data_IF_228827750772
#
_entry.id   IF_228827750772
#
_cell.length_a   1.000
_cell.length_b   1.000
_cell.length_c   1.000
_cell.angle_alpha   90.00
_cell.angle_beta   90.00
_cell.angle_gamma   90.00
#
_symmetry.space_group_name_H-M   'P 1'
#
loop_
_entity.id
_entity.type
_entity.pdbx_description
1 polymer ?
#
# COMPACT_ATOMS: atom_id res chain seq x y z
N UNK A 1 0.90 -20.14 -28.59
CA UNK A 1 -0.12 -20.81 -29.05
C UNK A 1 -0.30 -20.95 -30.41
N UNK A 2 -0.29 -21.98 -31.18
CA UNK A 2 -0.42 -22.45 -33.04
C UNK A 2 -1.91 -21.96 -33.12
N UNK A 3 -2.69 -21.62 -33.94
CA UNK A 3 -3.84 -21.25 -33.97
C UNK A 3 -4.18 -21.83 -35.45
N UNK A 4 -4.96 -23.12 -35.41
CA UNK A 4 -5.29 -24.31 -36.60
C UNK A 4 -6.28 -23.87 -37.41
N UNK A 5 -6.74 -22.71 -37.45
CA UNK A 5 -7.38 -22.38 -38.13
C UNK A 5 -6.71 -21.56 -39.71
N UNK A 6 -7.24 -21.86 -41.17
CA UNK A 6 -7.16 -20.94 -42.32
C UNK A 6 -8.13 -19.93 -42.29
N UNK A 7 -6.96 -19.23 -43.17
CA UNK A 7 -7.66 -17.80 -43.44
C UNK A 7 -8.49 -18.26 -44.63
N UNK A 8 -9.81 -17.19 -44.98
CA UNK A 8 -10.01 -16.48 -43.98
C UNK A 8 -10.29 -17.54 -42.51
N UNK A 9 -11.01 -16.87 -41.62
CA UNK A 9 -12.03 -17.50 -40.51
C UNK A 9 -13.16 -17.10 -40.55
N UNK A 10 -13.68 -18.54 -40.57
CA UNK A 10 -15.45 -18.15 -40.14
C UNK A 10 -15.60 -18.30 -38.78
N UNK A 11 -15.96 -16.87 -38.36
CA UNK A 11 -16.27 -16.67 -36.98
C UNK A 11 -17.74 -17.51 -36.50
N UNK A 12 -18.55 -18.08 -37.45
CA UNK A 12 -19.37 -18.72 -36.94
C UNK A 12 -19.35 -20.34 -36.92
N UNK A 13 -17.84 -20.86 -37.08
CA UNK A 13 -17.28 -22.01 -37.41
C UNK A 13 -17.46 -21.82 -35.55
N UNK A 14 -17.79 -23.25 -35.14
CA UNK A 14 -18.05 -23.49 -33.27
C UNK A 14 -16.58 -23.90 -32.72
N UNK A 15 -15.66 -24.58 -33.86
CA UNK A 15 -14.42 -25.07 -33.25
C UNK A 15 -13.63 -23.63 -32.92
N UNK A 16 -13.84 -22.62 -33.77
CA UNK A 16 -13.40 -20.83 -33.56
C UNK A 16 -13.59 -20.74 -32.47
N UNK A 17 -15.05 -20.86 -32.60
CA UNK A 17 -15.81 -20.17 -30.93
C UNK A 17 -14.92 -20.92 -29.87
N UNK A 18 -15.17 -21.87 -29.83
CA UNK A 18 -14.78 -22.94 -28.60
C UNK A 18 -13.24 -22.37 -28.28
N UNK A 19 -12.51 -22.15 -29.16
CA UNK A 19 -11.12 -21.45 -29.17
C UNK A 19 -10.65 -20.51 -28.92
N UNK A 20 -11.60 -19.35 -28.92
CA UNK A 20 -11.63 -18.18 -28.29
C UNK A 20 -12.06 -17.82 -27.07
N UNK A 21 -13.50 -18.70 -26.65
CA UNK A 21 -14.06 -18.96 -25.27
C UNK A 21 -12.40 -19.44 -24.58
N UNK A 22 -11.64 -20.65 -24.70
CA UNK A 22 -10.85 -21.33 -24.60
C UNK A 22 -9.79 -20.55 -23.83
N UNK A 23 -8.69 -19.45 -25.03
CA UNK A 23 -8.51 -18.68 -24.67
C UNK A 23 -8.56 -17.34 -23.73
N UNK A 24 -10.30 -16.86 -23.65
CA UNK A 24 -11.09 -16.15 -22.78
C UNK A 24 -10.93 -16.42 -21.96
N UNK A 25 -11.28 -17.72 -21.56
CA UNK A 25 -10.66 -18.61 -19.88
C UNK A 25 -9.65 -18.72 -19.59
N UNK A 26 -8.94 -18.78 -20.39
CA UNK A 26 -7.29 -18.72 -19.98
C UNK A 26 -6.58 -17.16 -19.67
N UNK A 27 -6.80 -16.17 -20.41
CA UNK A 27 -6.93 -14.90 -20.47
C UNK A 27 -7.54 -14.24 -18.59
N UNK A 28 -8.72 -14.52 -18.65
CA UNK A 28 -9.57 -14.76 -17.12
C UNK A 28 -9.46 -15.39 -16.01
N UNK A 29 -8.57 -16.45 -16.62
CA UNK A 29 -8.39 -17.94 -15.76
C UNK A 29 -7.12 -16.91 -14.90
N UNK A 30 -7.87 -16.26 -13.85
CA UNK A 30 -6.60 -16.02 -12.95
C UNK A 30 -6.30 -17.14 -12.51
N UNK A 31 -4.85 -17.41 -12.35
CA UNK A 31 -4.07 -18.24 -11.69
C UNK A 31 -4.70 -18.77 -10.03
N UNK A 32 -5.42 -19.19 -10.09
CA UNK A 32 -5.49 -20.34 -8.89
C UNK A 32 -4.68 -20.06 -8.15
N UNK A 33 -4.36 -18.62 -6.97
CA UNK A 33 -3.43 -18.56 -6.28
C UNK A 33 -2.63 -19.69 -5.07
N UNK A 34 -2.06 -20.55 -5.84
CA UNK A 34 -1.33 -21.68 -4.92
C UNK A 34 -1.39 -21.30 -3.43
N UNK A 35 -2.26 -22.28 -2.44
CA UNK A 35 -2.68 -21.50 -0.67
C UNK A 35 -1.44 -21.14 -0.51
N UNK A 36 -0.22 -21.76 -1.06
CA UNK A 36 0.96 -21.69 -0.47
C UNK A 36 1.75 -20.09 -0.91
N UNK A 37 0.99 -19.51 -2.06
CA UNK A 37 1.96 -18.53 -2.29
C UNK A 37 1.28 -17.13 -2.00
N UNK A 38 0.29 -17.22 -0.86
CA UNK A 38 0.10 -16.05 -0.08
C UNK A 38 1.15 -16.07 0.94
N UNK A 39 2.70 -16.63 1.06
CA UNK A 39 3.63 -16.61 1.61
C UNK A 39 4.94 -15.87 1.01
N UNK A 40 4.95 -15.24 -0.16
CA UNK A 40 6.09 -14.34 -0.24
C UNK A 40 5.99 -12.61 -1.01
N UNK A 41 5.36 -12.06 -0.21
CA UNK A 41 6.14 -10.81 -0.37
C UNK A 41 7.25 -10.86 0.24
N UNK A 42 8.09 -10.47 -0.27
CA UNK A 42 9.75 -10.61 0.53
C UNK A 42 9.61 -9.39 1.41
N UNK A 43 9.65 -10.22 2.88
CA UNK A 43 9.89 -8.78 3.84
C UNK A 43 10.35 -7.71 3.66
N UNK A 44 9.36 -6.58 3.62
CA UNK A 44 9.99 -5.35 3.57
C UNK A 44 11.38 -4.94 3.99
N UNK A 45 11.70 -3.93 2.78
CA UNK A 45 13.24 -3.21 3.61
C UNK A 45 13.21 -2.09 3.15
N UNK A 46 14.40 -1.34 3.82
CA UNK A 46 14.44 -0.32 3.81
C UNK A 46 13.94 0.26 2.46
N UNK A 47 14.46 -0.01 1.26
CA UNK A 47 14.06 0.37 -0.37
C UNK A 47 13.33 -0.57 -0.64
N UNK A 48 12.17 -0.78 0.34
CA UNK A 48 10.96 -0.89 -0.32
C UNK A 48 9.72 0.28 -0.79
N UNK A 49 9.64 0.64 -1.81
CA UNK A 49 9.15 1.60 -1.84
C UNK A 49 7.84 2.07 -1.72
N UNK A 50 7.42 3.45 -1.08
CA UNK A 50 6.06 3.62 -0.40
C UNK A 50 5.26 4.08 -1.35
N UNK A 51 4.03 4.18 -1.69
CA UNK A 51 3.39 4.73 -2.78
C UNK A 51 2.50 6.09 -2.05
N UNK A 52 2.91 7.17 -2.84
CA UNK A 52 2.27 8.46 -2.29
C UNK A 52 0.98 8.59 -2.04
N UNK A 53 0.45 7.77 -1.14
CA UNK A 53 -0.81 8.20 -0.56
C UNK A 53 -1.12 8.66 0.78
N UNK A 54 -1.77 9.58 0.76
CA UNK A 54 -2.13 10.84 2.13
C UNK A 54 -2.83 10.03 2.80
N UNK A 55 -2.25 10.26 4.57
CA UNK A 55 -3.27 9.66 5.29
C UNK A 55 -4.87 9.56 5.64
N UNK A 56 -5.48 10.96 5.06
CA UNK A 56 -6.99 10.86 5.43
C UNK A 56 -7.24 10.37 4.26
N UNK A 57 -6.76 9.67 2.97
CA UNK A 57 -7.33 8.62 2.14
C UNK A 57 -7.15 7.50 2.75
N UNK A 58 -6.24 6.81 3.46
CA UNK A 58 -6.06 5.50 3.77
C UNK A 58 -7.63 5.91 5.09
N UNK A 59 -7.82 6.48 5.81
CA UNK A 59 -8.56 6.84 7.28
C UNK A 59 -9.78 6.62 6.58
N UNK A 60 -10.34 7.69 5.64
CA UNK A 60 -11.32 7.76 4.63
C UNK A 60 -11.90 6.29 4.14
N UNK A 61 -10.78 5.54 3.56
CA UNK A 61 -11.15 4.37 2.69
C UNK A 61 -11.32 3.08 4.20
N UNK A 62 -10.53 3.21 5.58
CA UNK A 62 -10.82 2.58 6.38
C UNK A 62 -12.19 2.77 7.13
N UNK A 63 -12.45 3.93 7.39
CA UNK A 63 -13.61 4.23 8.04
C UNK A 63 -15.27 3.73 7.10
N UNK A 64 -14.88 3.47 5.44
CA UNK A 64 -15.98 3.21 4.89
C UNK A 64 -16.05 1.69 4.50
N UNK A 65 -14.84 1.08 4.82
CA UNK A 65 -14.86 0.27 4.83
C UNK A 65 -15.48 -0.58 6.51
N UNK A 66 -15.35 0.14 7.49
CA UNK A 66 -16.08 -0.54 8.61
C UNK A 66 -17.59 -0.25 9.02
N UNK A 67 -18.33 0.43 8.16
CA UNK A 67 -19.49 1.40 7.80
C UNK A 67 -20.30 0.21 7.25
N UNK A 68 -21.77 0.22 7.33
CA UNK A 68 -22.70 -0.39 6.62
C UNK A 68 -22.61 -0.11 5.57
N UNK A 69 -22.91 -0.52 3.87
CA UNK A 69 -23.17 -1.87 4.20
C UNK A 69 -21.89 -2.94 4.37
N UNK A 70 -20.38 -2.54 4.08
CA UNK A 70 -19.40 -3.07 4.05
C UNK A 70 -19.08 -4.33 5.46
N UNK A 71 -19.31 -3.42 6.51
CA UNK A 71 -19.21 -4.05 8.05
C UNK A 71 -17.43 -4.69 7.87
N UNK A 72 -16.79 -3.89 7.20
CA UNK A 72 -15.10 -4.27 7.15
C UNK A 72 -14.56 -5.54 6.55
N UNK A 73 -15.84 -5.77 4.64
CA UNK A 73 -15.12 -6.60 3.75
C UNK A 73 -16.26 -6.26 2.47
N UNK A 74 -15.48 -5.84 1.72
CA UNK A 74 -15.99 -5.21 0.33
C UNK A 74 -15.27 -5.87 -1.09
N UNK A 75 -16.03 -6.09 -1.80
CA UNK A 75 -15.43 -6.21 -3.44
C UNK A 75 -14.52 -4.82 -3.58
N UNK A 76 -13.91 -4.65 -4.06
CA UNK A 76 -12.83 -3.58 -4.54
C UNK A 76 -13.41 -2.55 -5.78
N UNK A 77 -14.17 -3.11 -7.08
CA UNK A 77 -15.00 -2.53 -7.85
C UNK A 77 -16.44 -1.67 -7.05
N UNK A 78 -16.61 -2.64 -5.90
CA UNK A 78 -18.01 -1.77 -5.19
C UNK A 78 -17.72 -0.68 -4.75
N UNK A 79 -16.58 -0.78 -3.89
CA UNK A 79 -16.15 0.29 -3.02
C UNK A 79 -15.32 1.51 -4.30
N UNK A 80 -14.72 0.93 -5.08
CA UNK A 80 -14.56 2.45 -6.57
C UNK A 80 -15.45 3.06 -6.44
N UNK A 81 -16.82 2.69 -6.99
CA UNK A 81 -17.75 2.88 -7.39
C UNK A 81 -18.64 3.68 -6.27
N UNK A 82 -18.58 3.52 -5.02
CA UNK A 82 -19.27 4.22 -3.85
C UNK A 82 -18.38 5.38 -3.70
N UNK A 83 -17.15 5.45 -3.55
CA UNK A 83 -16.12 6.40 -3.65
C UNK A 83 -15.81 7.21 -4.77
N UNK A 84 -16.61 7.05 -6.05
CA UNK A 84 -16.45 7.56 -7.20
C UNK A 84 -15.04 7.66 -8.00
N UNK A 85 -13.77 6.52 -7.55
CA UNK A 85 -12.96 6.44 -7.42
C UNK A 85 -12.50 5.53 -8.71
N UNK A 86 -11.50 5.57 -9.69
CA UNK A 86 -11.50 4.53 -10.73
C UNK A 86 -10.47 3.37 -10.03
N UNK A 87 -10.72 2.25 -9.88
CA UNK A 87 -10.10 1.03 -9.93
C UNK A 87 -8.43 1.07 -9.76
N UNK A 88 -7.88 2.07 -10.53
CA UNK A 88 -6.93 1.63 -10.35
C UNK A 88 -5.70 2.60 -9.68
N UNK A 89 -6.84 3.84 -8.84
CA UNK A 89 -6.74 4.86 -7.97
C UNK A 89 -6.72 4.02 -6.80
N UNK A 90 -7.83 3.37 -6.30
CA UNK A 90 -8.10 2.49 -5.40
C UNK A 90 -7.25 1.11 -4.73
N UNK A 91 -6.37 0.60 -6.03
CA UNK A 91 -5.32 -0.33 -5.60
C UNK A 91 -4.12 -0.12 -5.19
N UNK A 92 -3.82 1.19 -5.59
CA UNK A 92 -2.43 1.84 -4.72
C UNK A 92 -2.86 2.14 -3.14
N UNK A 93 -3.59 2.62 -2.51
CA UNK A 93 -4.04 2.90 -1.64
C UNK A 93 -4.83 1.61 -0.51
N UNK A 94 -5.23 0.21 -1.28
CA UNK A 94 -5.31 -0.67 -0.68
C UNK A 94 -3.61 -1.31 -0.37
N UNK A 95 -3.21 -1.31 -1.50
CA UNK A 95 -1.40 -1.85 -1.32
C UNK A 95 -1.01 -1.28 -0.16
N UNK A 96 -0.95 0.29 0.00
CA UNK A 96 -0.67 0.86 1.39
C UNK A 96 -1.39 0.51 2.65
N UNK A 97 -2.38 0.14 2.56
CA UNK A 97 -3.19 -0.77 3.86
C UNK A 97 -2.84 -1.78 3.83
N UNK A 98 -2.46 -2.49 3.12
CA UNK A 98 -1.47 -4.10 3.08
C UNK A 98 -0.61 -3.83 3.51
N UNK A 99 0.43 -3.21 3.12
CA UNK A 99 1.51 -2.71 4.06
C UNK A 99 2.08 -2.95 4.87
N UNK A 100 0.77 -1.80 5.97
CA UNK A 100 0.88 -1.49 7.08
C UNK A 100 -0.08 -2.39 7.70
N UNK A 101 -0.73 -3.49 6.89
CA UNK A 101 -1.53 -4.69 7.88
C UNK A 101 -2.64 -4.15 8.36
N UNK A 102 -3.13 -3.09 7.98
CA UNK A 102 -4.79 -2.49 8.23
C UNK A 102 -5.83 -3.05 7.51
N UNK A 103 -5.20 -3.83 5.92
CA UNK A 103 -6.40 -4.50 5.39
C UNK A 103 -5.60 -5.42 5.16
N UNK A 104 -5.94 -6.28 4.06
CA UNK A 104 -6.17 -7.49 3.42
C UNK A 104 -6.60 -7.11 2.13
N UNK A 105 -6.15 -7.53 0.80
CA UNK A 105 -5.84 -7.74 -0.22
C UNK A 105 -6.46 -9.02 -0.80
N UNK A 106 -7.39 -9.60 -0.94
CA UNK A 106 -7.69 -11.00 -1.53
C UNK A 106 -8.73 -11.29 -2.47
N UNK A 107 -8.20 -11.87 -3.79
CA UNK A 107 -9.46 -11.98 -4.39
C UNK A 107 -10.17 -11.05 -5.06
N UNK A 108 -9.88 -10.10 -5.33
CA UNK A 108 -10.33 -8.60 -5.84
C UNK A 108 -11.26 -8.11 -4.58
N UNK A 109 -11.29 -8.79 -3.34
CA UNK A 109 -11.72 -7.98 -2.04
C UNK A 109 -10.82 -7.12 -1.01
N UNK A 110 -11.40 -6.67 -0.57
CA UNK A 110 -10.33 -5.78 0.66
C UNK A 110 -11.00 -6.10 2.03
N UNK A 111 -10.55 -6.57 2.70
CA UNK A 111 -11.02 -6.59 4.28
C UNK A 111 -10.16 -6.36 5.56
N UNK A 112 -10.77 -5.48 6.63
CA UNK A 112 -9.92 -4.49 7.15
C UNK A 112 -9.25 -5.93 8.26
N UNK A 113 -8.42 -5.66 8.52
CA UNK A 113 -7.58 -6.35 10.18
C UNK A 113 -8.06 -6.08 10.98
N UNK A 114 -8.08 -6.41 12.10
CA UNK A 114 -8.16 -6.05 13.58
C UNK A 114 -7.72 -4.90 14.21
N UNK A 115 -6.37 -4.45 13.85
CA UNK A 115 -5.89 -3.49 13.92
C UNK A 115 -6.57 -2.21 12.93
N UNK A 116 -6.90 -2.44 11.72
CA UNK A 116 -7.83 -1.52 10.94
C UNK A 116 -9.06 -1.27 11.15
N UNK A 117 -9.77 -2.77 11.96
CA UNK A 117 -10.91 -1.83 12.57
C UNK A 117 -10.99 -0.84 13.93
N UNK A 118 -9.77 -1.36 14.88
CA UNK A 118 -9.62 -0.37 15.71
C UNK A 118 -8.66 1.07 15.32
N UNK A 119 -8.37 1.04 13.75
CA UNK A 119 -7.62 2.67 13.29
C UNK A 119 -9.25 3.10 13.20
N UNK A 120 -10.22 2.73 12.51
CA UNK A 120 -11.39 3.53 11.90
C UNK A 120 -12.14 3.65 13.04
N UNK A 121 -12.52 2.48 14.16
CA UNK A 121 -13.32 3.11 15.03
C UNK A 121 -12.92 4.37 16.16
N UNK A 122 -11.05 4.33 16.00
CA UNK A 122 -10.93 4.77 16.99
C UNK A 122 -10.65 6.63 16.77
N UNK A 123 -10.51 7.20 18.21
CA UNK A 123 -10.54 8.79 17.98
C UNK A 123 -9.12 8.89 17.35
N UNK A 124 -8.94 10.70 17.44
CA UNK A 124 -7.57 11.01 16.91
C UNK A 124 -6.29 10.47 17.45
N UNK A 125 -6.33 10.27 18.43
CA UNK A 125 -5.23 9.78 19.39
C UNK A 125 -5.01 7.91 19.22
N UNK A 126 -5.95 7.50 19.06
CA UNK A 126 -5.94 5.83 18.70
C UNK A 126 -5.49 5.74 17.59
N UNK A 127 -5.95 6.35 16.75
CA UNK A 127 -5.63 6.19 15.25
C UNK A 127 -4.06 6.82 15.12
N UNK A 128 -3.47 7.79 15.76
CA UNK A 128 -1.97 8.25 15.43
C UNK A 128 -1.08 7.11 16.08
N UNK A 129 -1.66 6.71 17.49
CA UNK A 129 -0.50 5.49 17.88
C UNK A 129 -1.13 3.94 17.17
N UNK A 130 -2.26 3.68 16.13
CA UNK A 130 -2.03 2.55 15.87
C UNK A 130 -1.18 2.60 14.72
N UNK A 131 -1.58 3.55 13.58
CA UNK A 131 -0.37 3.74 12.83
C UNK A 131 1.08 3.90 12.88
N UNK A 132 1.20 5.11 14.49
CA UNK A 132 2.72 4.62 14.19
C UNK A 132 3.16 3.14 15.08
N UNK A 133 2.18 2.35 15.31
CA UNK A 133 2.76 0.86 15.29
C UNK A 133 2.99 0.08 14.46
N UNK A 134 1.75 0.67 12.96
CA UNK A 134 2.31 -0.01 11.98
C UNK A 134 3.29 0.20 11.49
N UNK A 135 3.63 2.01 11.49
CA UNK A 135 4.83 2.05 10.67
C UNK A 135 6.10 1.61 11.30
N UNK A 136 6.25 1.18 12.80
CA UNK A 136 7.38 1.14 13.51
C UNK A 136 7.54 -0.97 12.79
N UNK A 137 6.51 -1.45 12.93
CA UNK A 137 6.51 -2.69 12.65
C UNK A 137 6.41 -3.24 11.23
N UNK A 138 6.04 -1.80 10.09
CA UNK A 138 6.00 -3.02 8.51
C UNK A 138 6.58 -1.46 7.55
N UNK A 139 7.57 -0.42 8.73
CA UNK A 139 7.84 0.60 7.44
C UNK A 139 8.95 0.33 8.02
N UNK A 140 10.49 -0.50 7.62
CA UNK A 140 11.56 -0.03 8.00
C UNK A 140 12.70 1.12 7.45
N UNK A 141 12.08 1.63 6.33
CA UNK A 141 12.80 3.03 6.75
C UNK A 141 12.32 4.08 7.77
N UNK A 142 10.99 3.83 8.21
CA UNK A 142 10.36 5.04 8.91
C UNK A 142 10.68 4.63 10.61
N UNK A 143 11.14 3.22 10.75
CA UNK A 143 11.74 2.61 11.70
C UNK A 143 13.30 3.16 11.82
N UNK A 144 14.06 2.98 11.01
CA UNK A 144 15.70 3.52 10.97
C UNK A 144 15.86 4.93 11.06
N UNK A 145 14.83 6.18 10.35
CA UNK A 145 15.03 7.04 10.88
C UNK A 145 14.92 7.24 12.15
N UNK A 146 13.50 6.93 12.70
CA UNK A 146 13.09 6.86 14.53
C UNK A 146 14.58 6.38 15.41
N UNK A 147 15.05 5.05 14.87
CA UNK A 147 15.93 4.39 15.67
C UNK A 147 16.87 5.31 15.36
N UNK A 148 17.38 5.87 14.59
CA UNK A 148 18.26 6.83 14.47
C UNK A 148 18.78 8.00 15.15
N UNK A 149 17.45 9.07 15.24
CA UNK A 149 16.99 9.57 16.25
C UNK A 149 16.97 9.74 17.71
N UNK A 150 16.52 8.18 17.99
CA UNK A 150 16.60 7.74 19.72
C UNK A 150 18.08 7.48 19.77
N UNK A 151 18.96 6.96 18.80
CA UNK A 151 20.58 6.97 19.36
C UNK A 151 21.25 8.19 19.52
N UNK A 152 20.89 8.96 18.98
CA UNK A 152 21.79 10.14 18.73
C UNK A 152 21.57 11.10 20.11
N UNK A 153 22.60 11.93 20.32
CA UNK A 153 22.20 12.89 21.40
C UNK A 153 21.81 14.56 21.15
N UNK A 154 21.68 14.38 20.43
CA UNK A 154 20.57 15.95 19.92
C UNK A 154 19.41 15.64 19.12
N UNK A 155 19.17 14.11 19.26
CA UNK A 155 18.19 13.80 18.56
C UNK A 155 17.76 14.51 17.06
N UNK A 156 18.23 14.80 16.07
CA UNK A 156 18.54 15.04 14.85
C UNK A 156 19.18 14.06 14.22
N UNK A 157 18.72 14.38 12.67
CA UNK A 157 19.74 13.32 11.57
C UNK A 157 19.18 14.22 10.08
N UNK A 158 19.93 14.41 9.45
CA UNK A 158 20.28 14.41 7.65
C UNK A 158 19.17 13.96 6.83
N UNK A 159 18.37 14.64 6.21
CA UNK A 159 17.36 13.71 5.68
C UNK A 159 18.15 13.10 4.19
N UNK A 160 19.49 13.97 3.67
CA UNK A 160 19.96 13.39 2.52
C UNK A 160 20.73 11.63 3.50
N UNK A 161 21.01 11.97 4.16
CA UNK A 161 21.97 10.52 4.61
C UNK A 161 20.50 9.16 4.08
N UNK A 162 18.90 9.23 4.30
CA UNK A 162 18.26 8.19 3.96
C UNK A 162 17.87 8.26 2.48
N UNK A 163 18.04 9.18 2.05
CA UNK A 163 18.07 9.54 0.90
C UNK A 163 18.76 9.02 -0.18
N UNK A 164 20.32 8.98 0.29
CA UNK A 164 21.62 8.25 -0.44
C UNK A 164 21.28 6.85 -0.37
N UNK A 165 20.82 6.37 1.06
CA UNK A 165 21.08 4.97 1.22
C UNK A 165 19.72 4.28 0.30
N UNK A 166 18.45 5.05 0.11
CA UNK A 166 17.64 4.87 -0.92
C UNK A 166 17.86 4.76 -2.35
N UNK A 167 18.80 5.86 -2.43
CA UNK A 167 19.13 6.05 -4.07
C UNK A 167 20.15 4.94 -4.62
N UNK A 168 20.78 4.21 -4.31
CA UNK A 168 21.15 2.32 -4.10
C UNK A 168 20.47 1.36 -4.29
N UNK A 169 19.41 1.74 -4.18
CA UNK A 169 18.24 0.79 -4.51
C UNK A 169 17.23 0.95 -5.49
N UNK A 170 17.57 1.94 -5.76
CA UNK A 170 15.82 2.79 -6.89
C UNK A 170 16.73 4.28 -7.51
N UNK A 171 15.74 4.59 -7.99
CA UNK A 171 16.41 5.57 -8.90
C UNK A 171 15.85 6.88 -8.29
N UNK A 172 16.54 8.16 -8.38
CA UNK A 172 16.41 9.40 -7.77
C UNK A 172 15.33 9.77 -7.26
N UNK A 173 13.87 9.97 -8.24
CA UNK A 173 12.76 10.21 -8.31
C UNK A 173 12.22 8.98 -6.98
N UNK A 174 12.03 7.80 -7.24
CA UNK A 174 11.23 7.11 -6.57
C UNK A 174 11.54 7.21 -4.55
N UNK A 175 13.23 7.29 -5.11
CA UNK A 175 13.59 7.71 -3.41
C UNK A 175 13.57 8.90 -3.16
N UNK A 176 13.04 10.07 -3.81
CA UNK A 176 12.64 11.18 -3.41
C UNK A 176 11.16 11.10 -3.03
N UNK A 177 10.15 10.16 -3.54
CA UNK A 177 9.26 9.95 -3.64
C UNK A 177 8.91 9.34 -2.05
N UNK A 178 9.80 7.65 -2.18
CA UNK A 178 9.08 7.15 -0.80
C UNK A 178 9.91 8.33 0.35
N UNK A 179 11.13 8.91 0.18
CA UNK A 179 11.25 9.50 1.60
C UNK A 179 10.28 10.53 2.00
N UNK A 180 9.46 11.15 1.05
CA UNK A 180 8.74 12.12 0.98
C UNK A 180 6.97 11.49 2.16
N UNK A 181 6.39 10.48 1.28
CA UNK A 181 6.00 9.60 2.01
C UNK A 181 6.10 9.32 3.40
N UNK A 182 7.46 8.91 3.57
CA UNK A 182 7.64 8.79 4.72
C UNK A 182 7.72 9.63 6.25
N UNK A 183 8.04 10.50 5.46
CA UNK A 183 8.49 12.33 5.85
C UNK A 183 7.05 12.17 6.61
N UNK A 184 5.51 11.93 5.67
CA UNK A 184 4.03 12.34 5.79
C UNK A 184 3.75 11.36 6.61
N UNK A 185 4.09 10.54 6.61
CA UNK A 185 3.15 9.41 8.03
C UNK A 185 3.77 9.74 9.10
N UNK A 186 5.11 9.60 9.18
CA UNK A 186 5.75 9.64 9.99
C UNK A 186 5.42 11.07 10.80
N UNK A 187 5.31 12.17 10.24
CA UNK A 187 4.94 13.21 10.76
C UNK A 187 3.27 12.71 11.68
N UNK A 188 2.49 12.50 10.72
CA UNK A 188 1.13 11.96 11.12
C UNK A 188 0.88 11.16 12.54
N UNK A 189 1.65 10.22 12.46
CA UNK A 189 2.18 9.37 13.59
C UNK A 189 2.86 9.74 14.96
N UNK A 190 3.09 10.98 14.67
CA UNK A 190 4.31 12.07 15.90
C UNK A 190 5.25 11.29 15.99
N UNK A 191 6.30 10.10 14.94
CA UNK A 191 7.16 9.59 15.50
C UNK A 191 8.09 10.51 15.00
N UNK A 192 8.47 12.15 14.34
CA UNK A 192 9.48 13.04 14.59
C UNK A 192 8.99 13.97 13.62
N UNK A 193 9.33 14.63 14.01
CA UNK A 193 9.00 16.03 12.90
C UNK A 193 10.05 16.10 12.14
N UNK A 194 9.42 17.27 10.77
CA UNK A 194 11.11 17.37 9.55
C UNK A 194 10.78 18.81 9.32
N UNK A 195 12.11 19.25 9.15
CA UNK A 195 12.05 20.97 8.41
C UNK A 195 12.32 20.62 7.01
N UNK A 196 11.52 21.22 6.34
CA UNK A 196 11.97 21.00 5.32
C UNK A 196 13.27 21.88 4.16
N UNK A 197 13.23 22.97 5.10
CA UNK A 197 14.18 24.10 4.49
C UNK A 197 15.86 23.72 4.89
N UNK A 198 15.31 22.88 6.66
CA UNK A 198 17.03 21.84 7.15
C UNK A 198 17.42 21.01 6.11
N UNK A 199 16.54 20.15 5.73
CA UNK A 199 16.63 18.75 5.32
C UNK A 199 16.72 18.08 6.38
N UNK A 200 15.92 18.10 7.62
CA UNK A 200 16.42 17.43 9.19
C UNK A 200 15.39 16.73 10.11
N UNK A 201 15.10 15.73 10.29
CA UNK A 201 14.43 15.31 11.10
C UNK A 201 14.99 15.25 12.30
N UNK A 202 13.69 15.56 13.50
CA UNK A 202 14.02 15.97 14.86
C UNK A 202 13.06 14.93 15.73
N UNK A 203 13.32 14.79 17.08
CA UNK A 203 12.21 14.39 18.28
C UNK A 203 11.70 15.72 18.77
N UNK A 204 12.51 16.95 18.38
CA UNK A 204 11.75 18.07 19.10
C UNK A 204 10.56 18.68 18.54
N UNK A 205 9.51 18.82 19.33
CA UNK A 205 8.18 19.52 18.87
C UNK A 205 6.96 18.60 18.78
N UNK A 206 7.57 17.28 19.19
CA UNK A 206 6.36 16.14 19.36
C UNK A 206 5.93 16.33 20.64
N UNK A 207 5.40 17.24 20.96
CA UNK A 207 4.19 17.40 22.20
C UNK A 207 2.57 17.06 22.03
#
# INVERSE_FOLDING_TARGET
>A
LAVPFAHPRDRLDPAFRQMVDDIYALMTRRAVPDPKAHAAHPAPTIATPLPPIGTNLMSGLLETLAAPPYNGHADLPAVASALQMELDDLLPLGEALQLLHLAVLEEGDIRLTEAGRTFADGDTDTRKEQFAQALRAHVPLVAQIRQVLDERWNHRASAVRFRDELEDHMSPEYAAQTLRTAISWGRYAELFSYDEEAEQFSLEDIE
#
